data_IF_407982251826
#
_entry.id   IF_407982251826
#
_cell.length_a   1.000
_cell.length_b   1.000
_cell.length_c   1.000
_cell.angle_alpha   90.00
_cell.angle_beta   90.00
_cell.angle_gamma   90.00
#
_symmetry.space_group_name_H-M   'P 1'
#
loop_
_entity.id
_entity.type
_entity.pdbx_description
1 polymer ?
#
# COMPACT_ATOMS: atom_id res chain seq x y z
N UNK A 1 -46.43 -12.41 14.06
CA UNK A 1 -45.83 -12.97 13.16
C UNK A 1 -44.48 -12.37 12.54
N UNK A 2 -43.52 -12.70 13.41
CA UNK A 2 -42.04 -12.17 13.34
C UNK A 2 -41.40 -12.90 11.86
N UNK A 3 -41.01 -12.03 10.84
CA UNK A 3 -39.87 -12.23 9.74
C UNK A 3 -38.74 -12.46 10.43
N UNK A 4 -38.49 -14.61 9.68
CA UNK A 4 -37.13 -15.16 10.41
C UNK A 4 -36.16 -14.08 10.17
N UNK A 5 -35.49 -13.60 10.61
CA UNK A 5 -33.82 -13.02 10.01
C UNK A 5 -33.05 -13.65 8.94
N UNK A 6 -32.70 -13.21 8.01
CA UNK A 6 -32.14 -13.48 6.98
C UNK A 6 -30.96 -13.22 7.28
N UNK A 7 -30.27 -14.20 7.21
CA UNK A 7 -28.60 -14.53 7.65
C UNK A 7 -27.71 -13.21 6.44
N UNK A 8 -26.88 -12.25 7.16
CA UNK A 8 -26.44 -11.54 5.82
C UNK A 8 -25.67 -12.13 4.85
N UNK A 9 -25.69 -11.72 3.70
CA UNK A 9 -24.96 -12.30 2.77
C UNK A 9 -23.47 -12.31 2.74
N UNK A 10 -22.92 -12.95 3.13
CA UNK A 10 -21.35 -13.50 2.99
C UNK A 10 -20.50 -12.42 1.32
N UNK A 11 -19.10 -12.71 1.23
CA UNK A 11 -18.32 -12.34 0.41
C UNK A 11 -18.73 -13.48 -0.61
N UNK A 12 -19.36 -14.78 -0.44
CA UNK A 12 -19.02 -15.38 -1.08
C UNK A 12 -20.67 -15.80 -2.34
N UNK A 13 -21.73 -14.68 -1.55
CA UNK A 13 -22.91 -14.76 -2.11
C UNK A 13 -23.24 -13.53 -2.92
N UNK A 14 -22.13 -12.73 -3.30
CA UNK A 14 -22.12 -11.29 -4.51
C UNK A 14 -21.30 -12.10 -5.96
N UNK A 15 -21.24 -13.39 -5.88
CA UNK A 15 -20.11 -13.25 -6.89
C UNK A 15 -18.81 -13.19 -6.91
N UNK A 16 -18.54 -12.01 -6.56
CA UNK A 16 -17.06 -11.78 -6.39
C UNK A 16 -16.02 -12.64 -5.51
N UNK A 17 -15.04 -13.27 -6.75
CA UNK A 17 -14.19 -14.23 -5.56
C UNK A 17 -12.86 -13.31 -5.83
N UNK A 18 -12.41 -12.75 -4.85
CA UNK A 18 -11.28 -11.40 -4.15
C UNK A 18 -10.35 -12.55 -5.04
N UNK A 19 -9.82 -13.75 -4.85
CA UNK A 19 -8.60 -14.29 -5.50
C UNK A 19 -8.74 -14.40 -6.91
N UNK A 20 -9.28 -14.72 -7.09
CA UNK A 20 -9.87 -14.75 -8.79
C UNK A 20 -9.77 -13.35 -9.27
N UNK A 21 -10.63 -12.01 -8.80
CA UNK A 21 -10.48 -10.76 -9.17
C UNK A 21 -8.80 -10.09 -9.01
N UNK A 22 -8.28 -10.87 -7.85
CA UNK A 22 -6.70 -10.43 -7.34
C UNK A 22 -5.92 -10.97 -8.69
N UNK A 23 -6.10 -12.31 -8.95
CA UNK A 23 -5.77 -13.05 -9.97
C UNK A 23 -5.26 -12.55 -11.55
N UNK A 24 -6.68 -11.86 -12.28
CA UNK A 24 -7.09 -11.26 -13.27
C UNK A 24 -6.70 -10.25 -13.21
N UNK A 25 -6.14 -9.20 -11.95
CA UNK A 25 -5.61 -7.33 -12.28
C UNK A 25 -4.15 -8.23 -12.29
N UNK A 26 -3.60 -9.14 -11.20
CA UNK A 26 -2.37 -9.23 -11.43
C UNK A 26 -2.20 -9.70 -12.87
N UNK A 27 -2.41 -10.73 -13.68
CA UNK A 27 -2.71 -11.43 -14.85
C UNK A 27 -2.87 -10.23 -15.59
N UNK A 28 -3.56 -9.03 -15.96
CA UNK A 28 -3.47 -8.08 -16.85
C UNK A 28 -2.04 -6.73 -16.50
N UNK A 29 -1.92 -6.53 -15.60
CA UNK A 29 -0.99 -5.91 -15.03
C UNK A 29 0.82 -6.88 -15.80
N UNK A 30 0.88 -7.97 -15.75
CA UNK A 30 1.45 -8.93 -16.09
C UNK A 30 1.37 -8.13 -17.52
N UNK A 31 0.66 -9.11 -18.13
CA UNK A 31 0.42 -9.14 -19.72
C UNK A 31 0.04 -7.75 -20.53
N UNK A 32 -0.13 -6.82 -19.63
CA UNK A 32 0.34 -5.26 -20.37
C UNK A 32 1.52 -5.13 -20.01
N UNK A 33 2.39 -5.06 -19.30
CA UNK A 33 3.55 -4.87 -18.70
C UNK A 33 4.41 -5.69 -20.01
N UNK A 34 4.04 -6.80 -20.20
CA UNK A 34 4.68 -7.84 -21.18
C UNK A 34 4.52 -7.03 -22.75
N UNK A 35 3.56 -6.85 -23.26
CA UNK A 35 3.10 -6.47 -24.20
C UNK A 35 3.88 -4.95 -24.51
N UNK A 36 3.29 -4.05 -23.51
CA UNK A 36 4.41 -2.84 -23.52
C UNK A 36 5.87 -2.73 -23.62
N UNK A 37 6.48 -4.05 -23.15
CA UNK A 37 7.86 -4.15 -23.04
C UNK A 37 8.21 -4.44 -24.06
N UNK A 38 8.01 -5.87 -24.86
CA UNK A 38 7.91 -6.25 -26.45
C UNK A 38 7.67 -4.78 -27.35
N UNK A 39 6.45 -4.14 -27.14
CA UNK A 39 5.94 -2.98 -28.14
C UNK A 39 7.70 -1.78 -27.85
N UNK A 40 7.81 -1.69 -27.01
CA UNK A 40 9.13 -0.59 -26.42
C UNK A 40 10.19 -1.07 -27.54
N UNK A 41 10.44 -2.63 -26.99
CA UNK A 41 11.75 -3.16 -27.51
C UNK A 41 11.61 -3.19 -29.31
N UNK A 42 10.59 -3.51 -29.92
CA UNK A 42 10.80 -4.05 -31.41
C UNK A 42 10.45 -2.09 -31.83
N UNK A 43 10.21 -1.01 -31.05
CA UNK A 43 10.12 0.03 -31.60
C UNK A 43 11.69 0.92 -30.92
N UNK A 44 12.53 0.06 -30.56
CA UNK A 44 13.94 0.62 -30.40
C UNK A 44 14.79 0.31 -31.38
N UNK A 45 15.58 1.15 -32.18
CA UNK A 45 16.69 0.86 -32.64
C UNK A 45 17.38 -0.18 -32.46
N UNK A 46 18.61 -0.85 -33.48
CA UNK A 46 19.10 -2.39 -32.67
C UNK A 46 20.10 -1.42 -31.56
N UNK A 47 20.96 -0.11 -32.32
CA UNK A 47 21.17 0.78 -31.31
C UNK A 47 21.27 0.65 -29.64
N UNK A 48 19.84 1.22 -29.49
CA UNK A 48 19.16 1.71 -28.43
C UNK A 48 19.09 0.28 -27.57
N UNK A 49 18.33 -0.94 -27.97
CA UNK A 49 18.06 -2.19 -27.86
C UNK A 49 19.80 -2.48 -26.54
N UNK A 50 20.78 -2.60 -28.14
CA UNK A 50 22.36 -3.08 -27.21
C UNK A 50 22.74 -1.93 -25.71
N UNK A 51 22.24 -0.76 -26.28
CA UNK A 51 22.32 0.05 -24.57
C UNK A 51 21.85 -0.21 -23.46
N UNK A 52 20.62 -0.90 -23.82
CA UNK A 52 19.00 -0.91 -22.67
C UNK A 52 20.11 -2.13 -21.95
N UNK A 53 20.45 -3.60 -22.81
CA UNK A 53 20.88 -4.86 -22.74
C UNK A 53 22.19 -4.65 -21.88
N UNK A 54 23.27 -3.35 -22.09
CA UNK A 54 24.70 -3.22 -21.55
C UNK A 54 23.98 -2.56 -20.34
N UNK A 55 23.08 -1.84 -20.53
CA UNK A 55 23.13 -1.18 -18.68
C UNK A 55 22.91 -2.11 -18.13
N UNK A 56 21.64 -3.02 -18.07
CA UNK A 56 20.89 -3.83 -17.53
C UNK A 56 21.90 -5.22 -17.03
N UNK A 57 22.95 -5.87 -17.89
CA UNK A 57 23.94 -6.69 -17.64
C UNK A 57 25.04 -6.17 -16.80
N UNK A 58 24.98 -4.58 -16.76
CA UNK A 58 26.31 -3.66 -15.91
C UNK A 58 25.57 -3.02 -14.38
N UNK A 59 24.25 -3.26 -14.34
CA UNK A 59 23.26 -2.73 -13.05
C UNK A 59 24.19 -3.56 -11.71
N UNK A 60 24.82 -2.10 -11.20
CA UNK A 60 25.21 -2.64 -9.88
C UNK A 60 23.74 -2.61 -8.83
N UNK A 61 23.32 -3.61 -8.43
CA UNK A 61 22.17 -3.12 -7.24
C UNK A 61 23.37 -2.82 -6.34
N UNK A 62 22.79 -1.52 -5.38
CA UNK A 62 23.57 -1.39 -4.49
C UNK A 62 23.16 -2.47 -3.05
N UNK A 63 24.25 -2.47 -2.59
CA UNK A 63 24.40 -3.56 -0.99
C UNK A 63 23.18 -2.92 -0.23
N UNK A 64 22.80 -4.02 0.31
CA UNK A 64 21.71 -3.91 1.42
C UNK A 64 22.71 -3.75 2.73
N UNK A 65 22.60 -2.46 2.84
CA UNK A 65 22.90 -1.66 4.04
C UNK A 65 22.06 -1.00 4.88
N UNK A 66 21.28 -1.81 6.10
CA UNK A 66 20.23 -0.75 7.06
C UNK A 66 21.05 0.16 7.89
N UNK A 67 20.55 1.33 7.86
CA UNK A 67 21.06 2.46 8.43
C UNK A 67 19.73 2.95 9.44
N UNK A 68 19.10 2.26 10.32
CA UNK A 68 18.06 3.14 10.86
C UNK A 68 18.13 4.39 11.69
N UNK A 69 19.49 4.63 12.18
CA UNK A 69 19.66 5.87 12.50
C UNK A 69 19.49 7.43 11.68
N UNK A 70 19.94 6.69 10.49
CA UNK A 70 19.20 7.84 9.06
C UNK A 70 17.39 8.58 9.84
N UNK A 71 16.78 8.19 10.56
CA UNK A 71 15.09 8.66 10.62
C UNK A 71 15.34 9.31 11.85
N UNK A 72 16.12 8.94 12.56
CA UNK A 72 16.75 10.48 14.04
C UNK A 72 16.93 11.69 13.38
N UNK A 73 17.54 11.75 12.20
CA UNK A 73 18.23 12.85 11.74
C UNK A 73 16.87 14.27 11.04
N UNK A 74 15.73 12.87 10.78
CA UNK A 74 14.44 13.98 10.41
C UNK A 74 13.67 14.57 11.14
N UNK A 75 12.59 15.11 10.85
CA UNK A 75 11.88 15.80 11.90
C UNK A 75 10.83 14.92 12.61
N UNK A 76 10.08 14.94 14.00
CA UNK A 76 9.39 14.23 14.29
C UNK A 76 8.73 13.64 13.45
N UNK A 77 7.88 14.49 12.56
CA UNK A 77 6.81 14.30 11.59
C UNK A 77 6.93 12.87 10.90
N UNK A 78 8.40 12.83 10.37
CA UNK A 78 8.30 11.69 9.73
C UNK A 78 8.80 10.34 10.30
N UNK A 79 9.16 11.04 11.58
CA UNK A 79 9.90 9.68 12.63
C UNK A 79 8.64 8.94 12.68
N UNK A 80 7.58 9.97 13.15
CA UNK A 80 5.99 9.04 13.51
C UNK A 80 5.52 8.72 12.76
N UNK A 81 5.61 9.28 10.72
CA UNK A 81 4.77 8.39 10.21
C UNK A 81 5.21 6.82 9.85
N UNK A 82 6.91 7.28 10.09
CA UNK A 82 7.43 5.83 9.68
C UNK A 82 7.20 4.57 10.73
N UNK A 83 7.20 5.03 11.71
CA UNK A 83 6.92 4.50 13.16
C UNK A 83 5.48 3.65 12.81
N UNK A 84 4.67 4.26 12.57
CA UNK A 84 3.40 4.12 12.63
C UNK A 84 2.37 3.19 11.26
N UNK A 85 3.38 3.94 10.13
CA UNK A 85 3.09 2.67 9.21
C UNK A 85 3.99 1.53 8.99
N UNK A 86 4.88 1.37 10.01
CA UNK A 86 5.15 -0.13 10.23
C UNK A 86 4.36 -0.80 11.13
N UNK A 87 3.85 -0.18 11.95
CA UNK A 87 2.78 -0.85 12.95
C UNK A 87 1.38 -1.09 11.96
N UNK A 88 1.20 -0.39 11.34
CA UNK A 88 -0.26 -0.62 10.35
C UNK A 88 0.22 -2.00 9.46
N UNK A 89 1.42 -1.58 8.65
CA UNK A 89 1.92 -2.88 7.85
C UNK A 89 1.58 -4.44 8.68
N UNK A 90 2.35 -4.37 9.71
CA UNK A 90 2.31 -6.00 10.57
C UNK A 90 1.13 -6.08 10.90
N UNK A 91 0.29 -5.15 11.77
CA UNK A 91 -0.87 -5.44 11.92
C UNK A 91 -2.18 -5.81 10.86
N UNK A 92 -2.04 -5.11 9.95
CA UNK A 92 -3.09 -5.26 8.63
C UNK A 92 -2.06 -6.41 8.39
N UNK A 93 -0.96 -6.91 8.03
CA UNK A 93 -0.47 -8.37 7.57
C UNK A 93 -1.43 -9.83 7.83
N UNK A 94 -1.39 -9.57 9.54
CA UNK A 94 -1.80 -10.43 10.41
C UNK A 94 -3.22 -10.18 10.14
N UNK A 95 -4.08 -9.57 10.32
CA UNK A 95 -5.53 -9.13 10.17
C UNK A 95 -6.07 -10.07 9.15
N UNK A 96 -4.89 -9.44 7.40
CA UNK A 96 -5.55 -10.29 6.19
C UNK A 96 -5.08 -11.92 6.48
N UNK A 97 -4.27 -12.11 7.17
CA UNK A 97 -3.79 -13.89 7.07
C UNK A 97 -4.96 -14.18 7.86
N UNK A 98 -5.44 -13.79 9.47
CA UNK A 98 -6.03 -14.03 10.18
C UNK A 98 -7.45 -14.27 9.73
N UNK A 99 -8.43 -15.73 10.91
CA UNK A 99 -9.89 -15.44 10.92
C UNK A 99 -10.25 -13.98 11.01
N UNK A 100 -11.12 -14.10 10.19
CA UNK A 100 -12.36 -13.33 10.24
C UNK A 100 -13.39 -12.93 11.30
N UNK A 101 -14.01 -11.73 12.00
CA UNK A 101 -15.08 -11.64 12.95
C UNK A 101 -14.96 -11.84 14.18
N UNK A 102 -13.36 -12.11 14.45
CA UNK A 102 -13.46 -12.75 15.80
C UNK A 102 -12.55 -11.68 16.67
N UNK A 103 -12.90 -11.33 18.07
CA UNK A 103 -11.96 -10.89 18.67
C UNK A 103 -11.07 -9.92 18.64
N UNK A 104 -10.23 -11.08 18.25
CA UNK A 104 -8.46 -11.19 17.67
C UNK A 104 -8.74 -9.69 16.49
N UNK A 105 -9.27 -9.93 15.41
CA UNK A 105 -9.14 -9.34 14.21
C UNK A 105 -10.04 -7.97 14.84
N UNK A 106 -10.86 -7.74 15.55
CA UNK A 106 -11.61 -6.59 15.85
C UNK A 106 -10.65 -5.96 16.95
N UNK A 107 -9.69 -6.20 17.93
CA UNK A 107 -8.46 -5.05 18.34
C UNK A 107 -7.29 -4.77 17.33
N UNK A 108 -7.01 -6.15 16.74
CA UNK A 108 -5.98 -5.80 15.73
C UNK A 108 -6.34 -4.84 14.52
N UNK A 109 -7.92 -4.68 14.03
CA UNK A 109 -8.35 -3.49 13.21
C UNK A 109 -8.16 -2.46 13.53
N UNK A 110 -8.58 -2.44 15.27
CA UNK A 110 -8.39 -0.92 15.19
C UNK A 110 -6.61 -0.19 16.05
N UNK A 111 -5.90 -1.83 15.94
CA UNK A 111 -4.49 -0.97 16.55
C UNK A 111 -4.14 -0.75 14.78
N UNK A 112 -4.75 -1.30 13.85
CA UNK A 112 -3.79 -0.57 12.20
C UNK A 112 -5.12 0.65 12.15
N UNK A 113 -6.18 0.71 12.35
CA UNK A 113 -7.14 2.18 11.99
C UNK A 113 -6.21 3.25 12.61
N UNK A 114 -5.92 2.91 13.69
CA UNK A 114 -4.99 4.17 14.89
C UNK A 114 -3.64 4.31 14.17
N UNK A 115 -3.08 3.18 14.05
CA UNK A 115 -1.89 3.46 13.39
C UNK A 115 -2.12 4.21 11.85
N UNK A 116 -2.79 4.04 10.81
CA UNK A 116 -3.38 4.82 9.96
C UNK A 116 -3.83 5.98 10.09
N UNK A 117 -4.74 6.32 10.76
CA UNK A 117 -5.00 7.86 11.30
C UNK A 117 -4.22 8.51 11.96
N UNK A 118 -3.16 7.86 12.36
CA UNK A 118 -2.30 8.66 12.98
C UNK A 118 -0.89 9.07 11.83
N UNK A 119 -0.29 8.06 11.03
CA UNK A 119 0.31 7.95 9.76
C UNK A 119 -0.73 8.99 8.77
N UNK A 120 -1.49 9.41 8.75
CA UNK A 120 -2.11 9.67 7.75
C UNK A 120 -2.09 11.43 8.62
N UNK A 121 -2.28 11.71 10.10
CA UNK A 121 -1.92 12.93 10.51
C UNK A 121 -0.44 13.53 10.11
N UNK A 122 0.08 12.70 10.83
CA UNK A 122 1.58 13.13 9.97
C UNK A 122 2.20 12.94 8.81
N UNK A 123 1.26 12.87 8.23
CA UNK A 123 2.06 12.99 6.03
C UNK A 123 1.08 14.45 6.31
N UNK A 124 -0.05 15.00 7.32
CA UNK A 124 -0.67 16.17 6.89
C UNK A 124 0.22 16.99 7.43
N UNK A 125 0.53 16.91 8.46
CA UNK A 125 2.28 18.18 9.12
C UNK A 125 3.18 17.78 7.92
N UNK A 126 3.93 17.39 7.52
CA UNK A 126 4.64 17.25 6.24
C UNK A 126 4.19 18.13 4.89
N UNK A 127 3.52 18.12 4.66
CA UNK A 127 2.38 19.15 3.99
C UNK A 127 2.41 20.55 3.66
N UNK A 128 2.52 20.68 5.15
CA UNK A 128 2.48 22.15 6.15
C UNK A 128 3.99 22.70 6.11
N UNK A 129 4.96 22.03 6.20
CA UNK A 129 5.97 22.60 5.89
C UNK A 129 6.92 22.45 4.56
N UNK A 130 6.69 23.95 3.73
CA UNK A 130 6.43 24.04 2.77
C UNK A 130 8.02 23.87 2.23
N UNK A 131 9.20 23.81 2.86
CA UNK A 131 10.35 23.25 2.34
C UNK A 131 10.56 21.74 1.56
N UNK A 132 9.65 21.34 1.12
CA UNK A 132 10.35 20.36 0.22
C UNK A 132 8.90 19.98 -1.33
N UNK A 133 8.00 21.61 -0.89
CA UNK A 133 6.58 20.79 -1.93
C UNK A 133 5.99 20.18 -1.77
N UNK A 134 4.80 20.22 -2.83
CA UNK A 134 3.56 19.17 -2.67
C UNK A 134 3.68 17.99 -3.27
N UNK A 135 4.20 17.09 -2.82
CA UNK A 135 4.38 15.76 -3.48
C UNK A 135 3.40 14.87 -3.91
N UNK A 136 3.55 14.33 -5.40
CA UNK A 136 2.37 13.14 -6.00
C UNK A 136 1.52 12.49 -4.72
N UNK A 137 2.48 11.91 -3.62
CA UNK A 137 2.16 10.99 -2.98
C UNK A 137 1.59 11.64 -1.88
N UNK A 138 1.35 12.56 -1.67
CA UNK A 138 -0.01 13.22 -0.70
C UNK A 138 -1.33 12.48 -0.98
N UNK A 139 -1.50 12.46 -2.28
CA UNK A 139 -2.81 12.10 -2.27
C UNK A 139 -3.07 10.48 -1.77
N UNK A 140 -2.05 9.89 -1.37
CA UNK A 140 -2.19 9.06 -0.54
C UNK A 140 -3.00 8.99 0.71
N UNK A 141 -2.82 9.89 1.67
CA UNK A 141 -3.22 10.72 2.60
C UNK A 141 -4.71 10.67 2.41
N UNK A 142 -5.06 11.52 1.18
CA UNK A 142 -6.80 11.58 0.78
C UNK A 142 -7.08 10.14 0.61
N UNK A 143 -6.54 9.08 -0.02
CA UNK A 143 -7.42 8.05 -0.38
C UNK A 143 -7.19 7.56 0.85
N UNK A 144 -6.28 6.93 2.02
CA UNK A 144 -6.37 6.74 2.87
C UNK A 144 -7.21 7.20 4.04
N UNK A 145 -7.68 8.55 4.17
CA UNK A 145 -8.62 9.06 5.13
C UNK A 145 -9.78 8.82 4.47
N UNK A 146 -10.26 8.65 2.99
CA UNK A 146 -11.21 8.04 1.96
C UNK A 146 -11.51 6.74 2.46
N UNK A 147 -10.36 5.76 2.38
CA UNK A 147 -10.86 4.33 2.38
C UNK A 147 -11.21 3.79 3.77
N UNK A 148 -10.11 4.12 4.66
CA UNK A 148 -10.75 4.14 5.86
C UNK A 148 -12.67 4.62 6.63
N UNK A 149 -13.21 6.00 6.11
CA UNK A 149 -14.40 6.44 6.03
C UNK A 149 -15.54 5.37 5.66
N UNK A 150 -14.72 4.88 4.30
CA UNK A 150 -15.88 3.67 3.60
C UNK A 150 -15.62 2.54 4.29
N UNK A 151 -14.42 2.09 4.96
CA UNK A 151 -14.31 0.30 6.06
C UNK A 151 -15.49 0.64 6.83
N UNK A 152 -14.98 1.71 7.36
CA UNK A 152 -15.77 1.55 9.17
C UNK A 152 -17.21 2.18 8.63
N UNK A 153 -17.80 3.06 8.13
CA UNK A 153 -19.19 3.26 7.19
C UNK A 153 -19.81 1.90 6.92
N UNK A 154 -18.83 1.25 6.09
CA UNK A 154 -19.44 0.11 5.92
C UNK A 154 -19.82 -0.64 6.45
N UNK A 155 -18.84 -1.20 8.07
CA UNK A 155 -19.15 -2.24 9.09
C UNK A 155 -20.02 -2.18 9.77
N UNK A 156 -20.43 -0.56 10.27
CA UNK A 156 -21.27 0.09 10.93
C UNK A 156 -22.92 0.13 10.26
N UNK A 157 -22.79 -0.28 9.17
CA UNK A 157 -23.97 -0.70 8.22
C UNK A 157 -24.55 -2.01 8.30
N UNK A 158 -23.09 -2.73 8.85
CA UNK A 158 -23.74 -4.47 8.03
C UNK A 158 -23.15 -4.40 7.26
N UNK A 159 -22.30 -3.94 6.24
CA UNK A 159 -21.66 -4.36 5.00
C UNK A 159 -20.29 -4.47 4.85
N UNK A 160 -20.41 -5.69 5.48
CA UNK A 160 -18.99 -6.59 5.71
C UNK A 160 -18.14 -6.37 4.22
N UNK A 161 -18.79 -6.58 2.73
CA UNK A 161 -18.19 -6.47 1.33
C UNK A 161 -17.61 -5.40 1.53
N UNK A 162 -18.11 -4.10 1.34
CA UNK A 162 -17.64 -2.79 1.76
C UNK A 162 -16.25 -3.05 2.27
N UNK A 163 -16.70 -3.20 3.54
CA UNK A 163 -15.30 -2.84 4.74
C UNK A 163 -14.42 -3.69 4.65
N UNK A 164 -14.52 -5.15 4.39
CA UNK A 164 -13.49 -5.78 3.70
C UNK A 164 -12.64 -5.77 2.38
N UNK A 165 -13.32 -5.08 1.40
CA UNK A 165 -12.66 -4.71 0.25
C UNK A 165 -11.98 -3.26 0.39
N UNK A 166 -12.66 -2.19 0.90
CA UNK A 166 -11.79 -0.89 1.46
C UNK A 166 -10.88 -0.86 2.40
N UNK A 167 -10.52 -2.08 3.43
CA UNK A 167 -9.41 -2.60 4.38
C UNK A 167 -8.01 -2.89 3.50
N UNK A 168 -8.84 -3.88 2.28
CA UNK A 168 -7.69 -4.64 1.24
C UNK A 168 -6.58 -3.59 0.52
N UNK A 169 -7.98 -2.71 0.01
CA UNK A 169 -7.44 -2.21 -1.10
C UNK A 169 -6.82 -1.13 -0.52
N UNK A 170 -7.08 -0.29 0.94
CA UNK A 170 -6.22 0.39 1.64
C UNK A 170 -4.72 -0.02 2.03
N UNK A 171 -4.85 -1.48 2.33
CA UNK A 171 -3.22 -2.05 2.83
C UNK A 171 -2.56 -2.73 1.25
N UNK A 172 -3.03 -2.52 0.29
CA UNK A 172 -2.31 -2.46 -0.98
C UNK A 172 -1.69 -1.69 -2.03
N UNK A 173 -3.03 -0.35 -1.34
CA UNK A 173 -2.63 0.89 -1.91
C UNK A 173 -2.27 1.87 -1.02
N UNK A 174 -2.62 1.94 -0.02
CA UNK A 174 -1.60 2.54 0.82
C UNK A 174 -0.65 2.10 1.71
N UNK A 175 -0.24 1.29 1.85
CA UNK A 175 0.66 0.96 2.82
C UNK A 175 1.62 0.45 1.11
N UNK A 176 1.59 -1.15 0.73
CA UNK A 176 2.44 -1.64 -0.37
C UNK A 176 2.74 -0.86 -1.47
N UNK A 177 1.97 0.17 -2.30
CA UNK A 177 2.28 0.57 -3.54
C UNK A 177 3.25 1.52 -3.03
N UNK A 178 2.02 2.42 -1.68
CA UNK A 178 2.78 3.94 -1.17
C UNK A 178 3.79 3.53 -0.96
N UNK A 179 4.73 2.07 -0.06
CA UNK A 179 5.85 2.32 0.49
C UNK A 179 6.68 1.46 -1.14
N UNK A 180 6.48 0.98 -1.36
CA UNK A 180 7.38 0.61 -2.54
C UNK A 180 7.94 2.12 -3.43
N UNK A 181 6.97 3.26 -3.15
CA UNK A 181 7.46 4.75 -3.87
C UNK A 181 8.16 5.12 -2.96
N UNK A 182 8.35 4.76 -1.75
CA UNK A 182 9.45 5.35 -1.13
C UNK A 182 10.69 4.86 -1.18
N UNK A 183 11.01 3.54 -1.51
CA UNK A 183 12.55 2.81 -2.28
C UNK A 183 12.99 3.30 -3.33
N UNK A 184 12.03 4.20 -4.49
CA UNK A 184 12.40 5.09 -5.11
C UNK A 184 14.36 6.00 -4.93
N UNK A 185 15.12 5.34 -5.65
CA UNK A 185 16.93 6.04 -5.69
C UNK A 185 16.71 7.46 -5.29
N UNK A 186 17.16 7.67 -4.69
CA UNK A 186 17.63 9.29 -3.58
C UNK A 186 16.31 9.56 -2.71
N UNK A 187 15.23 8.57 -2.53
CA UNK A 187 14.35 9.11 -0.93
C UNK A 187 14.66 7.91 -0.08
N UNK A 188 14.12 8.98 1.17
CA UNK A 188 14.49 8.61 2.47
C UNK A 188 14.94 6.80 2.69
N UNK A 189 13.66 5.63 2.35
CA UNK A 189 14.03 4.46 2.14
C UNK A 189 14.94 3.97 1.83
N UNK A 190 15.07 4.35 0.68
CA UNK A 190 15.97 3.86 -0.53
C UNK A 190 18.01 4.71 0.29
N UNK A 191 17.70 5.37 1.00
CA UNK A 191 19.02 5.90 1.64
C UNK A 191 19.63 5.07 2.69
N UNK A 192 18.10 4.90 3.85
CA UNK A 192 17.81 4.07 4.72
C UNK A 192 18.80 2.67 4.60
N UNK A 193 18.16 2.04 3.58
CA UNK A 193 18.27 0.46 3.22
C UNK A 193 19.87 0.38 2.19
N UNK A 194 19.71 1.47 1.43
CA UNK A 194 20.78 1.17 0.21
C UNK A 194 21.90 2.46 -0.20
N UNK A 195 21.73 3.37 1.09
CA UNK A 195 22.80 4.74 1.06
C UNK A 195 23.81 4.25 1.82
N UNK A 196 25.10 3.52 1.10
CA UNK A 196 26.16 3.40 1.38
C UNK A 196 27.29 4.62 0.89
#
# INVERSE_FOLDING_TARGET
MTTPHQPLPTFRDAGINLKSTLFWFLATIAITAAITAIYVLTALSATQQQRFFDRLSNLQLPAFRPNFGLILDYPLSVQLHVFTIAIAFFSGLIILLSPKGTSFHRTLGWVFVLAMITTAGASIMMIRDFTTGFNFLHIFTVVTVVSLYLALTGIKAGNVQRHGSSMFWLFVGGILIAGAFTFAPGRLMWRMFFGG
#
